data_IF_826176118855
#
_entry.id   IF_826176118855
#
_cell.length_a   1.000
_cell.length_b   1.000
_cell.length_c   1.000
_cell.angle_alpha   90.00
_cell.angle_beta   90.00
_cell.angle_gamma   90.00
#
_symmetry.space_group_name_H-M   'P 1'
#
loop_
_entity.id
_entity.type
_entity.pdbx_description
1 polymer ?
#
# COMPACT_ATOMS: atom_id res chain seq x y z
N UNK A 1 42.16 38.67 49.70
CA UNK A 1 40.77 39.22 49.02
C UNK A 1 40.83 39.35 47.17
N UNK A 2 41.57 40.40 47.19
CA UNK A 2 42.13 40.88 45.47
C UNK A 2 42.60 39.93 44.70
N UNK A 3 43.58 38.71 45.48
CA UNK A 3 43.96 37.86 44.00
C UNK A 3 42.77 36.85 44.06
N UNK A 4 42.00 36.35 45.05
CA UNK A 4 40.69 35.57 45.08
C UNK A 4 39.64 36.26 43.96
N UNK A 5 39.49 37.74 43.96
CA UNK A 5 38.57 37.87 42.89
C UNK A 5 38.87 37.96 41.85
N UNK A 6 40.68 38.04 41.62
CA UNK A 6 41.06 38.29 40.25
C UNK A 6 40.60 37.00 39.36
N UNK A 7 40.74 36.24 40.21
CA UNK A 7 41.02 34.32 39.38
C UNK A 7 39.79 33.87 39.60
N UNK A 8 39.02 34.56 40.46
CA UNK A 8 37.70 34.19 39.86
C UNK A 8 36.78 34.75 38.82
N UNK A 9 37.32 36.20 38.32
CA UNK A 9 36.80 36.81 37.50
C UNK A 9 37.41 35.99 36.34
N UNK A 10 38.97 35.81 36.20
CA UNK A 10 39.54 35.43 34.89
C UNK A 10 39.08 33.75 35.05
N UNK A 11 38.42 32.61 35.73
CA UNK A 11 37.87 31.57 35.40
C UNK A 11 36.33 31.99 34.85
N UNK A 12 35.67 32.94 35.24
CA UNK A 12 34.51 33.42 34.35
C UNK A 12 34.92 33.94 33.17
N UNK A 13 35.78 34.41 32.94
CA UNK A 13 36.05 34.55 31.47
C UNK A 13 36.40 33.23 30.44
N UNK A 14 37.30 32.48 31.24
CA UNK A 14 37.61 31.26 30.77
C UNK A 14 36.63 30.24 30.38
N UNK A 15 35.30 30.52 31.36
CA UNK A 15 35.06 29.22 31.34
C UNK A 15 33.62 29.69 30.56
N UNK A 16 33.26 30.92 30.18
CA UNK A 16 32.10 31.39 29.05
C UNK A 16 32.51 31.47 27.81
N UNK A 17 34.43 31.92 27.63
CA UNK A 17 34.79 31.85 26.22
C UNK A 17 35.52 29.66 25.90
N UNK A 18 35.09 28.67 26.65
CA UNK A 18 35.26 27.67 27.11
C UNK A 18 33.79 27.04 25.82
N UNK A 19 32.89 27.22 26.86
CA UNK A 19 31.35 27.27 26.69
C UNK A 19 30.96 27.48 24.76
N UNK A 20 31.69 28.70 24.41
CA UNK A 20 30.86 29.13 23.23
C UNK A 20 32.22 28.78 22.02
N UNK A 21 33.39 28.12 22.28
CA UNK A 21 34.30 28.05 21.99
C UNK A 21 34.42 26.25 20.89
N UNK A 22 33.75 25.08 22.24
CA UNK A 22 33.97 24.15 22.15
C UNK A 22 32.49 23.57 21.24
N UNK A 23 31.55 24.28 21.27
CA UNK A 23 30.20 23.83 20.24
C UNK A 23 30.92 24.13 18.95
N UNK A 24 31.24 25.40 18.31
CA UNK A 24 32.41 25.77 17.27
C UNK A 24 32.93 24.61 16.74
N UNK A 25 33.71 24.26 17.85
CA UNK A 25 35.26 23.73 17.41
C UNK A 25 34.10 22.18 16.72
N UNK A 26 33.61 22.05 17.64
CA UNK A 26 32.36 20.42 17.72
C UNK A 26 31.69 20.61 16.12
N UNK A 27 31.16 21.59 15.77
CA UNK A 27 30.20 21.83 14.33
C UNK A 27 31.45 21.67 13.28
N UNK A 28 32.62 22.62 13.13
CA UNK A 28 33.47 23.32 12.17
C UNK A 28 34.24 21.54 11.77
N UNK A 29 34.75 21.08 12.85
CA UNK A 29 35.63 19.99 12.78
C UNK A 29 34.80 18.24 12.34
N UNK A 30 33.81 18.41 12.95
CA UNK A 30 32.91 17.23 13.15
C UNK A 30 31.95 17.15 12.13
N UNK A 31 30.96 17.78 12.37
CA UNK A 31 29.68 18.31 12.13
C UNK A 31 29.79 18.51 10.64
N UNK A 32 30.70 19.33 9.88
CA UNK A 32 30.94 19.61 8.55
C UNK A 32 31.83 18.76 7.92
N UNK A 33 32.34 18.67 8.36
CA UNK A 33 33.39 17.27 7.58
C UNK A 33 32.54 16.24 7.56
N UNK A 34 31.91 15.70 8.18
CA UNK A 34 30.79 14.73 7.92
C UNK A 34 30.33 14.79 7.04
N UNK A 35 29.16 16.17 7.28
CA UNK A 35 28.11 16.42 6.00
C UNK A 35 29.33 16.83 4.72
N UNK A 36 30.17 17.59 4.74
CA UNK A 36 30.98 17.51 3.66
C UNK A 36 32.02 15.88 3.09
N UNK A 37 31.81 15.26 3.45
CA UNK A 37 32.32 13.66 3.08
C UNK A 37 30.87 12.85 3.08
N UNK A 38 30.17 12.82 3.55
CA UNK A 38 28.78 11.89 2.85
C UNK A 38 28.42 12.68 1.81
N UNK A 39 28.44 14.18 1.54
CA UNK A 39 28.19 15.07 0.37
C UNK A 39 29.02 14.63 -1.12
N UNK A 40 30.28 14.87 -0.59
CA UNK A 40 31.26 14.66 -1.62
C UNK A 40 31.90 13.30 -2.25
N UNK A 41 32.31 12.45 -1.35
CA UNK A 41 32.85 11.64 -1.32
C UNK A 41 32.56 10.10 -0.69
N UNK A 42 31.29 9.74 0.09
CA UNK A 42 30.93 8.86 0.49
C UNK A 42 30.31 7.84 -1.08
N UNK A 43 30.12 8.41 -2.03
CA UNK A 43 29.74 7.87 -3.37
C UNK A 43 30.48 7.24 -4.20
N UNK A 44 32.19 7.94 -3.70
CA UNK A 44 33.19 7.44 -4.87
C UNK A 44 33.95 5.96 -4.15
N UNK A 45 33.71 6.07 -2.26
CA UNK A 45 34.42 5.24 -1.72
C UNK A 45 33.20 3.91 -1.98
N UNK A 46 31.97 4.13 -2.01
CA UNK A 46 30.93 2.87 -1.87
C UNK A 46 31.41 2.55 -3.70
N UNK A 47 31.90 3.02 -4.64
CA UNK A 47 32.06 2.36 -6.36
C UNK A 47 33.21 1.65 -6.01
N UNK A 48 34.28 2.41 -5.43
CA UNK A 48 35.77 1.52 -4.83
C UNK A 48 35.75 0.39 -4.22
N UNK A 49 34.77 0.56 -3.73
CA UNK A 49 34.95 -0.97 -2.66
C UNK A 49 34.88 -2.39 -3.33
N UNK A 50 34.73 -2.61 -4.68
CA UNK A 50 34.98 -3.36 -5.48
C UNK A 50 33.73 -4.37 -5.62
N UNK A 51 32.94 -4.72 -4.89
CA UNK A 51 31.70 -5.33 -4.63
C UNK A 51 30.40 -4.84 -4.68
N UNK A 52 30.12 -4.03 -6.01
CA UNK A 52 28.85 -3.56 -6.40
C UNK A 52 27.67 -4.61 -6.05
N UNK A 53 27.76 -5.60 -6.80
CA UNK A 53 26.88 -6.69 -7.38
C UNK A 53 26.28 -6.97 -5.88
N UNK A 54 27.30 -7.38 -4.69
CA UNK A 54 26.26 -7.98 -3.51
C UNK A 54 25.79 -6.49 -2.59
N UNK A 55 26.49 -5.76 -3.01
CA UNK A 55 25.52 -4.29 -1.95
C UNK A 55 24.44 -3.98 -3.04
N UNK A 56 24.40 -3.96 -3.78
CA UNK A 56 23.37 -3.96 -4.25
C UNK A 56 21.59 -5.05 -4.94
N UNK A 57 22.60 -6.09 -3.71
CA UNK A 57 21.63 -7.43 -3.82
C UNK A 57 20.17 -6.76 -3.47
N UNK A 58 19.12 -7.39 -3.97
CA UNK A 58 17.91 -6.98 -3.19
C UNK A 58 17.59 -7.97 -2.06
N UNK A 59 16.83 -7.78 -1.07
CA UNK A 59 16.28 -8.97 0.30
C UNK A 59 15.34 -9.93 -0.74
N UNK A 60 15.37 -11.03 -0.14
CA UNK A 60 14.82 -12.39 -0.62
C UNK A 60 13.18 -11.92 0.23
N UNK A 61 12.77 -11.16 0.82
CA UNK A 61 11.62 -11.13 0.84
C UNK A 61 10.75 -10.20 0.21
N UNK A 62 11.14 -8.88 -0.23
CA UNK A 62 11.26 -8.04 -1.30
C UNK A 62 11.06 -8.84 -2.86
N UNK A 63 11.82 -9.57 -2.80
CA UNK A 63 11.63 -10.56 -3.92
C UNK A 63 10.71 -11.37 -4.09
N UNK A 64 10.83 -12.24 -3.73
CA UNK A 64 9.31 -12.62 -2.76
C UNK A 64 8.13 -11.61 -3.06
N UNK A 65 8.00 -10.81 -2.18
CA UNK A 65 7.06 -10.19 -2.46
C UNK A 65 6.08 -9.64 -4.22
N UNK A 66 7.75 -9.10 -4.77
CA UNK A 66 7.53 -8.66 -6.16
C UNK A 66 6.59 -9.95 -7.02
N UNK A 67 7.24 -11.20 -6.69
CA UNK A 67 6.64 -12.17 -7.61
C UNK A 67 5.16 -12.72 -7.29
N UNK A 68 4.85 -12.82 -5.74
CA UNK A 68 3.49 -12.84 -5.93
C UNK A 68 2.80 -11.23 -6.30
N UNK A 69 2.95 -10.20 -6.11
CA UNK A 69 2.11 -9.12 -7.02
C UNK A 69 2.24 -9.98 -8.27
N UNK A 70 3.23 -10.16 -9.30
CA UNK A 70 3.41 -10.23 -10.59
C UNK A 70 2.33 -11.63 -10.73
N UNK A 71 2.29 -12.54 -9.80
CA UNK A 71 1.44 -13.68 -10.14
C UNK A 71 -0.03 -13.34 -10.24
N UNK A 72 -0.40 -12.37 -8.81
CA UNK A 72 -1.72 -11.67 -8.96
C UNK A 72 -1.86 -10.84 -10.50
N UNK A 73 -0.88 -10.35 -10.69
CA UNK A 73 -1.35 -9.49 -11.59
C UNK A 73 -1.88 -10.49 -12.72
N UNK A 74 -0.92 -11.48 -12.94
CA UNK A 74 -1.05 -12.19 -14.11
C UNK A 74 -2.21 -12.82 -13.89
N UNK A 75 -2.41 -13.39 -12.97
CA UNK A 75 -4.29 -13.90 -12.60
C UNK A 75 -5.39 -12.93 -12.67
N UNK A 76 -5.40 -11.60 -12.43
CA UNK A 76 -6.24 -10.45 -12.40
C UNK A 76 -6.33 -10.34 -13.97
N UNK A 77 -5.66 -10.60 -14.68
CA UNK A 77 -5.34 -10.12 -16.28
C UNK A 77 -6.28 -11.21 -17.14
N UNK A 78 -5.72 -12.22 -17.19
CA UNK A 78 -6.88 -13.20 -17.04
C UNK A 78 -7.81 -13.78 -16.67
N UNK A 79 -8.46 -13.52 -15.65
CA UNK A 79 -9.62 -13.19 -15.28
C UNK A 79 -10.68 -12.48 -16.02
N UNK A 80 -9.96 -11.24 -16.17
CA UNK A 80 -10.42 -10.11 -17.21
C UNK A 80 -10.57 -10.89 -18.74
N UNK A 81 -9.98 -10.82 -18.95
CA UNK A 81 -9.93 -11.89 -20.32
C UNK A 81 -10.96 -12.55 -20.50
N UNK A 82 -11.33 -13.66 -19.72
CA UNK A 82 -12.11 -14.95 -19.67
C UNK A 82 -13.53 -14.13 -19.39
N UNK A 83 -13.95 -12.96 -18.64
CA UNK A 83 -15.06 -12.14 -18.79
C UNK A 83 -15.21 -11.24 -19.96
N UNK A 84 -14.23 -10.74 -20.51
CA UNK A 84 -14.42 -10.00 -21.82
C UNK A 84 -14.77 -11.29 -22.75
N UNK A 85 -13.85 -12.46 -22.92
CA UNK A 85 -14.89 -13.91 -23.81
C UNK A 85 -16.56 -14.31 -23.40
N UNK A 86 -16.73 -14.32 -22.24
CA UNK A 86 -18.40 -14.46 -21.87
C UNK A 86 -18.99 -13.80 -22.10
N UNK A 87 -18.30 -12.27 -21.93
CA UNK A 87 -19.50 -11.49 -22.83
C UNK A 87 -19.99 -11.34 -24.16
N UNK A 88 -19.00 -11.41 -24.97
CA UNK A 88 -18.65 -11.50 -26.36
C UNK A 88 -19.15 -12.84 -27.14
N UNK A 89 -19.05 -14.07 -26.05
CA UNK A 89 -19.98 -15.07 -26.27
C UNK A 89 -21.05 -15.99 -26.42
N UNK A 90 -21.99 -14.71 -25.63
CA UNK A 90 -22.72 -15.32 -25.12
C UNK A 90 -24.00 -14.14 -26.12
N UNK A 91 -24.82 -15.19 -26.81
CA UNK A 91 -26.20 -13.84 -27.63
C UNK A 91 -27.67 -13.90 -26.89
N UNK A 92 -28.21 -12.98 -26.47
CA UNK A 92 -29.56 -12.91 -26.17
C UNK A 92 -30.43 -13.89 -26.73
N UNK A 93 -30.76 -14.95 -26.07
CA UNK A 93 -31.45 -15.75 -26.96
C UNK A 93 -33.05 -14.67 -27.19
N UNK A 94 -33.97 -14.39 -28.12
CA UNK A 94 -35.10 -13.98 -27.88
C UNK A 94 -35.88 -14.94 -26.97
N UNK A 95 -37.28 -14.63 -26.50
CA UNK A 95 -37.91 -15.21 -25.44
C UNK A 95 -39.01 -15.50 -26.41
N UNK A 96 -39.08 -17.38 -26.27
CA UNK A 96 -39.86 -18.12 -26.88
C UNK A 96 -41.39 -17.48 -27.16
N UNK A 97 -41.87 -17.99 -27.96
CA UNK A 97 -43.26 -17.30 -27.98
C UNK A 97 -43.87 -18.01 -27.01
N UNK A 98 -45.01 -17.75 -26.58
CA UNK A 98 -46.57 -18.27 -25.21
C UNK A 98 -46.68 -19.31 -25.78
N UNK A 99 -46.68 -20.49 -25.25
CA UNK A 99 -47.80 -21.63 -25.91
C UNK A 99 -49.05 -20.97 -25.72
N UNK A 100 -49.97 -21.37 -26.12
CA UNK A 100 -51.20 -21.31 -25.87
C UNK A 100 -51.75 -22.61 -25.91
N UNK A 101 -52.46 -22.59 -24.75
CA UNK A 101 -52.54 -24.41 -24.36
C UNK A 101 -54.57 -24.46 -24.46
N UNK A 102 -54.52 -24.17 -25.97
CA UNK A 102 -56.00 -24.55 -26.50
C UNK A 102 -56.69 -26.25 -26.00
N UNK A 103 -55.85 -27.18 -25.97
CA UNK A 103 -56.06 -28.16 -26.32
C UNK A 103 -56.16 -28.37 -25.12
N UNK A 104 -56.12 -28.20 -23.62
CA UNK A 104 -56.80 -28.57 -22.88
C UNK A 104 -58.03 -28.59 -22.11
N UNK A 105 -58.81 -29.94 -22.50
CA UNK A 105 -60.42 -29.73 -22.03
C UNK A 105 -60.95 -28.99 -20.80
N UNK A 106 -61.64 -27.42 -20.84
CA UNK A 106 -62.17 -26.85 -19.98
C UNK A 106 -63.39 -27.67 -19.33
N UNK A 107 -62.93 -28.64 -18.81
CA UNK A 107 -64.24 -29.46 -18.04
C UNK A 107 -64.06 -30.33 -16.84
N UNK A 108 -63.76 -29.50 -15.64
CA UNK A 108 -63.70 -30.41 -14.01
C UNK A 108 -63.09 -29.04 -13.37
N UNK A 109 -64.30 -28.41 -12.86
CA UNK A 109 -64.33 -28.29 -11.84
C UNK A 109 -63.84 -28.86 -10.81
N UNK A 110 -62.69 -28.55 -10.34
CA UNK A 110 -62.22 -28.80 -8.79
C UNK A 110 -60.69 -27.91 -8.21
N UNK A 111 -61.44 -27.39 -7.28
CA UNK A 111 -60.95 -26.10 -6.59
C UNK A 111 -60.17 -25.87 -5.63
N UNK A 112 -59.27 -26.93 -5.90
CA UNK A 112 -58.35 -27.48 -4.47
C UNK A 112 -56.83 -27.79 -5.33
N UNK A 113 -55.94 -27.13 -6.49
CA UNK A 113 -54.50 -27.25 -6.59
C UNK A 113 -54.15 -26.22 -6.86
N UNK A 114 -54.36 -24.95 -6.06
CA UNK A 114 -53.23 -23.88 -6.25
C UNK A 114 -51.70 -24.37 -5.96
N UNK A 115 -50.38 -24.14 -7.11
CA UNK A 115 -49.64 -24.27 -6.06
C UNK A 115 -49.20 -23.15 -5.60
N UNK A 116 -48.38 -23.28 -4.13
CA UNK A 116 -48.32 -21.96 -3.88
C UNK A 116 -46.89 -20.81 -4.36
N UNK A 117 -47.99 -19.94 -4.88
CA UNK A 117 -46.95 -18.75 -5.17
C UNK A 117 -45.50 -18.70 -4.17
N UNK A 118 -44.88 -18.86 -4.81
CA UNK A 118 -43.12 -18.40 -4.15
C UNK A 118 -42.92 -16.82 -4.26
N UNK A 119 -43.67 -16.00 -3.45
CA UNK A 119 -44.21 -15.10 -3.90
C UNK A 119 -45.05 -14.58 -2.34
N UNK A 120 -43.98 -14.35 -1.07
CA UNK A 120 -44.58 -13.11 -0.42
C UNK A 120 -43.93 -14.15 1.19
N UNK A 121 -43.59 -13.32 2.17
CA UNK A 121 -43.33 -11.81 2.46
C UNK A 121 -41.91 -11.69 3.36
N UNK A 122 -41.10 -11.01 3.27
CA UNK A 122 -40.31 -10.38 4.41
C UNK A 122 -39.67 -9.34 4.60
N UNK A 123 -40.73 -8.15 4.05
CA UNK A 123 -39.71 -6.96 4.89
C UNK A 123 -39.10 -6.70 5.68
N UNK A 124 -37.68 -6.06 4.93
CA UNK A 124 -36.28 -5.56 5.68
C UNK A 124 -36.27 -4.37 5.84
N UNK A 125 -36.13 -3.46 6.63
CA UNK A 125 -35.85 -2.06 6.69
C UNK A 125 -34.99 -1.50 6.28
N UNK A 126 -35.06 0.01 5.77
CA UNK A 126 -34.28 0.61 5.09
C UNK A 126 -32.99 0.55 5.84
N UNK A 127 -31.58 1.53 5.17
CA UNK A 127 -30.14 2.06 6.22
C UNK A 127 -30.29 3.19 6.93
N UNK A 128 -29.72 3.21 7.97
CA UNK A 128 -29.44 4.14 8.66
C UNK A 128 -28.54 5.18 7.82
N UNK A 129 -29.11 6.58 8.60
CA UNK A 129 -28.28 7.49 8.69
C UNK A 129 -26.93 7.53 9.64
#
# INVERSE_FOLDING_TARGET
ETIRNLVDSYMKIVTKTTRDMVPKAIMMLIINNAKDFINGELLAHLYASGDQAQMMEESAESATRREEMLRMYRACKDALQIIGDVSMATVSSPLPPPVKNDWLPSGLDNPRLSPPSPGGVRGKPGPPA
#
